data_IF_302384466799
#
_entry.id   IF_302384466799
#
_cell.length_a   1.000
_cell.length_b   1.000
_cell.length_c   1.000
_cell.angle_alpha   90.00
_cell.angle_beta   90.00
_cell.angle_gamma   90.00
#
_symmetry.space_group_name_H-M   'P 1'
#
loop_
_entity.id
_entity.type
_entity.pdbx_description
1 polymer ?
#
# COMPACT_ATOMS: atom_id res chain seq x y z
N UNK A 1 -15.28 16.49 -14.94
CA UNK A 1 -15.38 15.01 -14.67
C UNK A 1 -14.97 14.79 -13.43
N UNK A 2 -15.84 14.83 -12.34
CA UNK A 2 -15.83 14.73 -10.72
C UNK A 2 -15.07 13.03 -10.81
N UNK A 3 -13.74 12.48 -10.25
CA UNK A 3 -13.56 11.55 -10.23
C UNK A 3 -13.97 10.77 -8.26
N UNK A 4 -15.56 10.52 -8.19
CA UNK A 4 -16.16 10.18 -6.98
C UNK A 4 -15.51 8.92 -6.32
N UNK A 5 -14.66 8.30 -7.04
CA UNK A 5 -13.90 7.12 -6.21
C UNK A 5 -13.35 7.13 -5.02
N UNK A 6 -12.63 8.02 -5.09
CA UNK A 6 -12.07 8.72 -3.94
C UNK A 6 -12.34 8.84 -2.74
N UNK A 7 -13.80 9.68 -2.77
CA UNK A 7 -14.35 10.16 -1.99
C UNK A 7 -15.80 9.17 -1.67
N UNK A 8 -15.46 7.89 -2.02
CA UNK A 8 -17.03 7.23 -1.49
C UNK A 8 -16.76 6.23 -0.14
N UNK A 9 -17.58 6.55 0.65
CA UNK A 9 -17.87 5.69 1.26
C UNK A 9 -17.46 4.35 2.08
N UNK A 10 -17.44 3.48 0.60
CA UNK A 10 -17.18 2.06 0.71
C UNK A 10 -16.10 1.37 0.58
N UNK A 11 -14.94 2.84 -0.02
CA UNK A 11 -13.84 2.21 -0.22
C UNK A 11 -12.94 2.91 0.98
N UNK A 12 -11.44 2.14 1.52
CA UNK A 12 -10.41 2.52 2.05
C UNK A 12 -9.21 2.44 1.21
N UNK A 13 -8.49 3.26 1.06
CA UNK A 13 -6.97 3.61 0.22
C UNK A 13 -5.96 2.88 1.41
N UNK A 14 -5.48 1.91 0.99
CA UNK A 14 -4.19 0.97 1.82
C UNK A 14 -3.38 1.19 0.78
N UNK A 15 -2.18 1.60 1.79
CA UNK A 15 -0.63 1.65 1.05
C UNK A 15 0.40 1.96 2.35
N UNK A 16 1.50 1.94 1.55
CA UNK A 16 2.82 2.56 2.86
C UNK A 16 2.81 4.04 2.27
N UNK A 17 2.92 4.54 3.65
CA UNK A 17 2.95 6.40 3.74
C UNK A 17 1.90 7.00 2.81
N UNK A 18 0.44 6.36 2.38
CA UNK A 18 -0.52 6.70 2.14
C UNK A 18 -1.19 8.14 2.41
N UNK A 19 -0.81 8.14 4.24
CA UNK A 19 -1.18 9.82 4.46
C UNK A 19 -0.32 10.56 3.42
N UNK A 20 0.94 10.85 3.20
CA UNK A 20 1.50 11.59 2.16
C UNK A 20 1.50 11.42 0.40
N UNK A 21 1.06 10.28 0.01
CA UNK A 21 0.96 10.10 -1.19
C UNK A 21 -0.48 10.79 -1.31
N UNK A 22 -1.30 10.48 -0.85
CA UNK A 22 -2.81 11.26 -1.01
C UNK A 22 -2.91 13.06 -0.38
N UNK A 23 -1.93 13.40 0.15
CA UNK A 23 -1.65 14.81 0.43
C UNK A 23 -0.98 15.20 -1.35
N UNK A 24 -0.39 14.86 -1.85
CA UNK A 24 0.85 15.05 -2.64
C UNK A 24 -0.24 14.86 -3.84
N UNK A 25 -1.32 14.12 -4.17
CA UNK A 25 -2.37 13.72 -4.54
C UNK A 25 -3.30 15.31 -4.89
N UNK A 26 -3.82 15.24 -3.68
CA UNK A 26 -4.82 16.43 -3.25
C UNK A 26 -4.32 18.13 -3.86
N UNK A 27 -2.36 17.91 -3.46
CA UNK A 27 -2.09 18.97 -4.02
C UNK A 27 -2.18 19.12 -5.41
N UNK A 28 -1.67 18.20 -6.51
CA UNK A 28 -1.93 18.05 -7.64
C UNK A 28 -3.09 17.94 -8.64
N UNK A 29 -4.03 17.44 -7.80
CA UNK A 29 -5.33 17.31 -8.42
C UNK A 29 -6.69 17.90 -7.33
N UNK A 30 -7.38 17.92 -7.89
CA UNK A 30 -8.96 17.89 -6.93
C UNK A 30 -9.67 17.06 -7.15
N UNK A 31 -8.85 15.78 -6.24
CA UNK A 31 -9.25 14.52 -5.44
C UNK A 31 -9.73 15.05 -4.22
N UNK A 32 -10.54 13.70 -3.79
CA UNK A 32 -10.73 13.81 -2.19
C UNK A 32 -11.22 12.07 -1.34
N UNK A 33 -10.28 12.34 -0.27
CA UNK A 33 -10.31 11.12 0.06
C UNK A 33 -10.54 10.89 1.39
N UNK A 34 -11.89 10.06 1.43
CA UNK A 34 -13.00 9.72 2.79
C UNK A 34 -12.18 8.97 3.90
N UNK A 35 -11.22 7.38 3.25
CA UNK A 35 -10.94 6.69 4.44
C UNK A 35 -8.95 6.41 3.48
N UNK A 36 -8.30 6.13 4.83
CA UNK A 36 -7.24 5.66 4.09
C UNK A 36 -6.55 5.16 5.41
N UNK A 37 -5.71 3.83 5.11
CA UNK A 37 -4.82 2.77 6.28
C UNK A 37 -3.44 2.47 6.02
N UNK A 38 -2.13 3.22 6.86
CA UNK A 38 -1.52 2.85 6.88
C UNK A 38 -1.30 1.63 6.93
N UNK A 39 -0.90 0.39 5.67
CA UNK A 39 -0.67 -1.02 6.41
C UNK A 39 0.54 -1.67 7.61
N UNK A 40 1.96 -0.37 7.66
CA UNK A 40 2.62 -0.55 8.37
C UNK A 40 1.69 -0.37 9.97
N UNK A 41 0.71 0.85 10.32
CA UNK A 41 0.08 0.60 11.31
C UNK A 41 -0.84 -0.55 11.60
N UNK A 42 -1.51 -1.39 10.64
CA UNK A 42 -1.90 -2.73 10.47
C UNK A 42 -1.11 -3.85 11.00
N UNK A 43 -0.32 -3.71 10.28
CA UNK A 43 0.81 -4.92 10.89
C UNK A 43 1.46 -4.84 11.95
N UNK A 44 1.95 -3.48 12.47
CA UNK A 44 2.18 -3.32 13.75
C UNK A 44 1.12 -3.80 14.98
N UNK A 45 -0.41 -3.37 14.59
CA UNK A 45 -1.29 -4.30 15.42
C UNK A 45 -1.62 -5.33 15.51
N UNK A 46 -1.38 -6.38 14.51
CA UNK A 46 -1.63 -7.28 14.32
C UNK A 46 -0.11 -8.11 14.98
N UNK A 47 0.94 -7.70 15.11
CA UNK A 47 2.14 -8.27 16.21
C UNK A 47 2.38 -7.78 17.88
N UNK A 48 1.40 -6.73 18.10
CA UNK A 48 1.08 -6.54 18.98
C UNK A 48 0.86 -7.93 20.25
N UNK A 49 0.50 -8.75 19.85
CA UNK A 49 0.70 -9.85 19.99
C UNK A 49 1.84 -10.86 20.48
N UNK A 50 3.10 -10.68 19.45
CA UNK A 50 4.08 -11.22 19.80
C UNK A 50 4.93 -10.32 19.13
N UNK A 51 6.34 -10.71 20.15
CA UNK A 51 7.54 -9.95 20.81
C UNK A 51 8.63 -9.72 19.57
N UNK A 52 8.42 -9.03 18.85
CA UNK A 52 9.20 -8.22 17.22
C UNK A 52 8.66 -6.85 17.16
N UNK A 53 10.40 -6.30 17.31
CA UNK A 53 10.29 -4.88 16.91
C UNK A 53 9.90 -4.26 15.54
N UNK A 54 8.59 -3.99 15.20
CA UNK A 54 8.14 -3.54 13.81
C UNK A 54 8.46 -1.94 13.81
N UNK A 55 8.94 -1.29 15.13
CA UNK A 55 9.22 0.13 15.23
C UNK A 55 9.60 1.06 13.69
N UNK A 56 10.54 -0.21 13.38
CA UNK A 56 11.24 0.38 11.87
C UNK A 56 11.04 -0.56 11.02
N UNK A 57 10.11 -1.21 10.52
CA UNK A 57 10.25 -1.97 9.22
C UNK A 57 10.17 -1.16 8.25
N UNK A 58 10.39 -0.96 7.25
CA UNK A 58 10.36 -0.37 5.80
C UNK A 58 8.91 -1.32 4.97
N UNK A 59 8.65 -0.14 3.81
CA UNK A 59 7.56 -0.98 2.84
C UNK A 59 8.40 -1.99 2.62
N UNK A 60 9.38 -2.53 2.09
CA UNK A 60 9.83 -3.25 1.63
C UNK A 60 10.41 -4.30 2.41
N UNK A 61 10.78 -4.43 4.02
CA UNK A 61 10.72 -5.60 4.99
C UNK A 61 9.32 -6.06 5.32
N UNK A 62 8.15 -5.36 4.85
CA UNK A 62 7.29 -5.57 5.39
C UNK A 62 6.14 -6.51 4.77
N UNK A 63 6.91 -5.56 2.77
CA UNK A 63 6.49 -6.62 1.94
C UNK A 63 7.04 -8.09 1.98
N UNK A 64 8.35 -8.14 1.64
CA UNK A 64 8.85 -9.53 2.54
C UNK A 64 8.35 -10.32 3.36
N UNK A 65 8.12 -10.03 4.38
CA UNK A 65 7.68 -10.61 5.27
C UNK A 65 6.64 -11.63 5.30
N UNK A 66 5.37 -10.51 4.25
CA UNK A 66 4.24 -10.96 4.16
C UNK A 66 3.89 -11.45 2.76
N UNK A 67 4.92 -11.57 1.61
CA UNK A 67 5.00 -11.90 0.59
C UNK A 67 5.95 -12.55 -0.41
N UNK A 68 7.07 -12.68 0.73
CA UNK A 68 8.40 -13.40 0.28
C UNK A 68 9.28 -12.73 -0.68
N UNK A 69 10.74 -13.58 -0.79
CA UNK A 69 12.00 -12.29 -1.17
C UNK A 69 11.91 -11.89 -2.91
N UNK A 70 10.95 -12.60 -3.35
CA UNK A 70 10.90 -12.61 -4.80
C UNK A 70 10.51 -11.54 -5.01
N UNK A 71 9.39 -10.47 -4.31
CA UNK A 71 8.79 -9.42 -5.14
C UNK A 71 9.92 -8.06 -4.40
N UNK A 72 11.12 -8.37 -4.45
CA UNK A 72 12.06 -7.15 -3.65
C UNK A 72 13.14 -6.74 -4.81
N UNK A 73 14.20 -7.70 -5.49
CA UNK A 73 15.12 -7.84 -5.80
C UNK A 73 15.02 -6.94 -7.52
N UNK A 74 14.08 -6.69 -7.85
CA UNK A 74 13.45 -6.09 -8.92
C UNK A 74 13.16 -4.70 -8.99
N UNK A 75 12.43 -4.49 -7.29
CA UNK A 75 12.26 -3.02 -6.93
C UNK A 75 13.31 -2.05 -7.04
N UNK A 76 14.29 -2.16 -6.63
CA UNK A 76 15.16 -1.19 -6.55
C UNK A 76 15.54 -0.62 -7.81
N UNK A 77 15.70 -1.34 -9.01
CA UNK A 77 16.49 -0.67 -10.10
C UNK A 77 15.46 -0.17 -10.80
N UNK A 78 14.00 -0.42 -10.88
CA UNK A 78 13.01 0.06 -11.90
C UNK A 78 12.33 1.49 -10.47
N UNK A 79 12.22 1.29 -9.54
CA UNK A 79 11.67 2.66 -8.33
C UNK A 79 12.50 3.89 -8.74
N UNK A 80 13.85 4.17 -9.18
CA UNK A 80 14.54 4.89 -9.48
C UNK A 80 14.82 5.38 -11.29
N UNK A 81 13.84 4.34 -12.25
CA UNK A 81 13.61 4.54 -13.79
C UNK A 81 12.85 6.13 -13.77
N UNK A 82 13.03 6.69 -15.33
CA UNK A 82 12.27 7.28 -15.84
C UNK A 82 10.83 7.22 -16.03
N UNK A 83 9.90 7.76 -14.79
CA UNK A 83 8.63 7.60 -14.70
C UNK A 83 7.50 8.62 -15.32
N UNK A 84 8.44 9.69 -15.80
CA UNK A 84 7.75 10.78 -16.67
C UNK A 84 7.87 10.70 -17.95
N UNK A 85 8.42 9.18 -18.80
CA UNK A 85 8.04 8.94 -20.20
C UNK A 85 6.81 8.93 -20.37
N UNK A 86 5.99 9.10 -21.85
CA UNK A 86 4.90 9.21 -22.35
C UNK A 86 4.93 7.22 -22.85
N UNK A 87 5.56 6.83 -22.62
CA UNK A 87 5.68 5.27 -23.16
C UNK A 87 6.41 4.69 -21.96
N UNK A 88 5.72 3.59 -21.22
CA UNK A 88 6.83 3.28 -20.05
C UNK A 88 7.19 1.24 -20.62
N UNK A 89 8.47 0.89 -20.85
CA UNK A 89 8.76 -0.05 -20.92
C UNK A 89 7.95 -1.35 -20.13
N UNK A 90 8.13 -2.49 -20.83
CA UNK A 90 7.31 -3.15 -19.84
C UNK A 90 7.68 -3.78 -18.61
N UNK A 91 9.19 -3.74 -18.82
CA UNK A 91 9.61 -3.84 -16.98
C UNK A 91 9.48 -2.51 -15.81
N UNK A 92 9.04 -1.66 -16.15
CA UNK A 92 8.02 -0.71 -15.68
C UNK A 92 6.90 -1.02 -15.54
N UNK A 93 6.05 -1.59 -16.57
CA UNK A 93 4.39 -1.96 -16.25
C UNK A 93 4.43 -2.99 -15.52
N UNK A 94 5.40 -3.63 -15.50
CA UNK A 94 5.14 -5.14 -14.79
C UNK A 94 5.32 -5.09 -13.37
N UNK A 95 6.41 -4.15 -12.87
CA UNK A 95 6.82 -3.54 -11.48
C UNK A 95 5.73 -3.09 -11.30
N UNK A 96 4.85 -1.72 -11.81
CA UNK A 96 3.59 -1.14 -11.18
C UNK A 96 2.58 -2.10 -11.02
N UNK A 97 2.38 -2.66 -11.81
CA UNK A 97 1.38 -4.10 -11.79
C UNK A 97 1.51 -5.00 -10.19
N UNK A 98 2.61 -5.63 -10.36
CA UNK A 98 2.93 -5.83 -9.52
C UNK A 98 3.23 -5.55 -8.34
N UNK A 99 3.60 -4.37 -7.79
CA UNK A 99 3.14 -3.69 -6.66
C UNK A 99 1.85 -2.75 -5.98
N UNK A 100 1.45 -2.63 -7.19
CA UNK A 100 -0.35 -2.73 -7.22
C UNK A 100 -1.08 -4.04 -5.91
N UNK A 101 -0.98 -5.04 -6.93
CA UNK A 101 -1.40 -6.09 -6.68
C UNK A 101 -0.95 -6.95 -5.47
N UNK A 102 0.35 -6.79 -4.90
CA UNK A 102 0.64 -7.11 -3.90
C UNK A 102 0.02 -5.99 -2.47
N UNK A 103 -0.04 -4.77 -2.56
CA UNK A 103 -0.49 -3.41 -1.89
C UNK A 103 -1.88 -3.65 -1.87
N UNK A 104 -2.85 -4.48 -2.91
CA UNK A 104 -4.01 -5.23 -2.83
C UNK A 104 -4.02 -6.21 -1.75
N UNK A 105 -3.49 -7.07 -2.06
CA UNK A 105 -3.53 -8.39 -1.18
C UNK A 105 -3.25 -8.33 0.59
N UNK A 106 -2.07 -7.85 0.08
CA UNK A 106 -1.47 -7.05 1.93
C UNK A 106 -2.52 -6.60 2.73
N UNK A 107 -3.32 -5.28 1.82
CA UNK A 107 -4.50 -4.84 2.62
C UNK A 107 -5.34 -5.69 2.72
N UNK A 108 -5.94 -6.45 1.56
CA UNK A 108 -7.26 -7.23 1.89
C UNK A 108 -6.77 -8.12 3.35
N UNK A 109 -5.75 -8.74 3.34
CA UNK A 109 -5.51 -9.80 4.43
C UNK A 109 -5.66 -9.00 5.82
N UNK A 110 -5.25 -8.10 5.75
CA UNK A 110 -5.05 -7.40 7.38
C UNK A 110 -5.78 -6.32 7.67
N UNK A 111 -6.62 -5.97 6.52
CA UNK A 111 -8.13 -5.42 6.98
C UNK A 111 -9.11 -6.58 7.24
N UNK A 112 -9.26 -7.35 6.26
CA UNK A 112 -10.08 -8.51 6.83
C UNK A 112 -9.39 -8.90 8.33
N UNK A 113 -8.33 -9.40 8.71
CA UNK A 113 -8.02 -9.56 9.99
C UNK A 113 -8.23 -8.90 11.05
N UNK A 114 -7.91 -7.43 10.60
CA UNK A 114 -8.45 -6.35 11.36
C UNK A 114 -10.23 -6.18 11.57
N UNK A 115 -11.36 -6.20 10.79
CA UNK A 115 -12.65 -6.06 10.97
C UNK A 115 -13.18 -7.86 11.98
N UNK A 116 -12.50 -8.59 11.33
CA UNK A 116 -12.67 -10.06 12.43
C UNK A 116 -12.47 -9.84 14.05
N UNK A 117 -11.16 -9.35 14.08
CA UNK A 117 -10.72 -8.86 15.36
C UNK A 117 -11.85 -8.11 16.15
N UNK A 118 -12.21 -6.79 15.72
CA UNK A 118 -13.31 -6.23 16.16
C UNK A 118 -14.69 -6.90 16.56
N UNK A 119 -15.30 -7.80 15.91
CA UNK A 119 -16.24 -8.54 16.02
C UNK A 119 -16.20 -10.24 16.24
N UNK A 120 -15.45 -10.85 17.04
CA UNK A 120 -15.30 -11.74 18.04
C UNK A 120 -16.37 -12.74 17.74
N UNK A 121 -16.87 -13.46 16.89
CA UNK A 121 -18.03 -14.20 17.01
C UNK A 121 -18.02 -15.11 18.60
#
# INVERSE_FOLDING_TARGET
MSLKLFASRGCIFVGVDVAAKIAKLQGLHELQFEKYLDIRKLAKLRELGSDCNIKHLESEELALALMGSYFMKEKRKLACSNWDNRVLDMDQVEHVTVDAYASYMLGKTLVNEFLDARNPK
#
